data_IF_479275344312
#
_entry.id   IF_479275344312
#
_cell.length_a   1.000
_cell.length_b   1.000
_cell.length_c   1.000
_cell.angle_alpha   90.00
_cell.angle_beta   90.00
_cell.angle_gamma   90.00
#
_symmetry.space_group_name_H-M   'P 1'
#
loop_
_entity.id
_entity.type
_entity.pdbx_description
1 polymer ?
#
# COMPACT_ATOMS: atom_id res chain seq x y z
N UNK A 1 13.77 -6.73 10.36
CA UNK A 1 12.38 -6.48 11.01
C UNK A 1 11.95 -5.13 11.15
N UNK A 2 13.00 -4.71 12.23
CA UNK A 2 12.45 -2.87 12.83
C UNK A 2 13.13 -2.21 11.30
N UNK A 3 14.26 -2.71 11.27
CA UNK A 3 14.77 -1.63 9.96
C UNK A 3 13.42 -1.66 8.61
N UNK A 4 13.11 -3.16 8.75
CA UNK A 4 12.35 -3.82 7.13
C UNK A 4 10.68 -2.87 7.07
N UNK A 5 10.32 -3.23 8.54
CA UNK A 5 8.67 -2.55 8.78
C UNK A 5 8.67 -1.42 9.58
N UNK A 6 7.80 -0.59 9.16
CA UNK A 6 7.30 0.75 10.04
C UNK A 6 6.82 0.41 11.13
N UNK A 7 6.56 1.49 12.11
CA UNK A 7 5.92 1.33 13.43
C UNK A 7 4.57 0.67 13.11
N UNK A 8 4.08 0.98 12.19
CA UNK A 8 2.22 0.82 11.46
C UNK A 8 2.36 -0.96 10.77
N UNK A 9 3.73 -1.27 10.68
CA UNK A 9 3.71 -2.99 10.21
C UNK A 9 4.02 -2.62 8.91
N UNK A 10 3.81 -1.75 8.00
CA UNK A 10 4.19 -1.72 6.33
C UNK A 10 5.53 -1.74 6.35
N UNK A 11 6.14 -1.78 4.93
CA UNK A 11 7.30 -2.40 4.72
C UNK A 11 7.91 -0.66 4.18
N UNK A 12 9.39 -0.33 4.63
CA UNK A 12 9.88 0.64 4.33
C UNK A 12 10.40 1.00 2.55
N UNK A 13 9.75 0.14 2.03
CA UNK A 13 10.09 0.29 0.55
C UNK A 13 8.94 1.35 -0.01
N UNK A 14 7.78 1.29 0.60
CA UNK A 14 5.98 1.48 0.12
C UNK A 14 5.91 1.26 -0.77
N UNK A 15 6.26 -0.30 -1.14
CA UNK A 15 5.71 -1.11 -2.30
C UNK A 15 4.78 -2.19 -1.70
N UNK A 16 3.34 -2.30 -2.34
CA UNK A 16 2.55 -3.23 -2.45
C UNK A 16 2.91 -4.99 -2.67
N UNK A 17 3.75 -4.96 -3.46
CA UNK A 17 3.91 -6.20 -3.72
C UNK A 17 4.92 -6.29 -2.79
N UNK A 18 6.19 -5.74 -3.07
CA UNK A 18 7.00 -6.08 -2.14
C UNK A 18 7.08 -5.79 -0.53
N UNK A 19 5.90 -5.34 0.42
CA UNK A 19 5.50 -5.69 1.71
C UNK A 19 4.95 -7.47 1.68
N UNK A 20 4.08 -7.49 0.90
CA UNK A 20 3.39 -8.58 0.71
C UNK A 20 4.92 -10.30 0.53
N UNK A 21 5.75 -9.80 -0.13
CA UNK A 21 6.95 -10.46 -0.55
C UNK A 21 7.94 -10.55 0.86
N UNK A 22 7.96 -9.51 1.48
CA UNK A 22 8.98 -9.23 3.09
C UNK A 22 8.00 -10.09 4.06
N UNK A 23 6.45 -9.82 3.90
CA UNK A 23 5.36 -10.61 4.82
C UNK A 23 5.50 -12.04 4.68
N UNK A 24 5.81 -12.57 3.28
CA UNK A 24 5.39 -14.05 3.35
C UNK A 24 6.94 -14.67 3.93
N UNK A 25 8.39 -13.86 3.52
CA UNK A 25 9.08 -14.12 4.48
C UNK A 25 9.29 -14.40 6.01
N UNK A 26 9.11 -13.53 6.53
CA UNK A 26 8.76 -13.33 8.06
C UNK A 26 7.83 -14.32 8.51
N UNK A 27 6.45 -14.43 7.88
CA UNK A 27 5.34 -15.69 8.36
C UNK A 27 6.20 -17.12 7.85
N UNK A 28 7.23 -17.22 6.88
CA UNK A 28 7.92 -18.44 7.34
C UNK A 28 8.87 -18.62 8.47
N UNK A 29 9.19 -17.56 8.38
CA UNK A 29 10.15 -17.72 9.67
C UNK A 29 9.36 -18.46 11.10
N UNK A 30 8.74 -17.37 11.30
CA UNK A 30 7.69 -17.45 12.45
C UNK A 30 7.07 -19.11 12.77
N UNK A 31 6.64 -19.50 11.34
CA UNK A 31 6.06 -20.97 11.56
C UNK A 31 7.03 -22.01 11.43
N UNK A 32 8.44 -21.83 10.93
CA UNK A 32 9.77 -22.57 11.19
C UNK A 32 9.90 -22.99 13.07
N UNK A 33 9.83 -21.79 13.59
CA UNK A 33 10.16 -21.46 14.86
C UNK A 33 8.94 -22.38 15.63
N UNK A 34 7.80 -21.99 15.08
CA UNK A 34 6.52 -22.80 15.82
C UNK A 34 6.59 -24.28 15.78
N UNK A 35 7.10 -25.02 14.75
CA UNK A 35 7.02 -25.73 14.52
C UNK A 35 8.02 -26.50 15.09
N UNK A 36 9.53 -26.00 15.24
CA UNK A 36 10.56 -26.19 16.29
C UNK A 36 11.03 -26.16 17.78
N UNK A 37 9.70 -25.34 17.94
CA UNK A 37 9.42 -24.97 19.47
C UNK A 37 10.58 -23.99 20.01
N UNK A 38 11.00 -23.30 18.61
CA UNK A 38 11.94 -21.92 19.35
C UNK A 38 11.60 -21.01 19.24
N UNK A 39 11.84 -20.30 20.90
CA UNK A 39 11.04 -18.94 21.44
C UNK A 39 11.62 -17.65 19.94
N UNK A 40 11.05 -17.02 19.86
CA UNK A 40 11.04 -15.68 19.27
C UNK A 40 11.12 -14.77 20.34
N UNK A 41 11.74 -13.33 20.07
CA UNK A 41 11.14 -12.04 20.33
C UNK A 41 9.75 -11.52 20.01
N UNK A 42 8.96 -11.11 21.18
CA UNK A 42 7.36 -10.83 21.16
C UNK A 42 7.57 -9.62 19.99
N UNK A 43 8.10 -8.92 19.82
CA UNK A 43 8.54 -7.92 19.01
C UNK A 43 8.31 -8.24 17.59
N UNK A 44 8.42 -9.75 16.74
CA UNK A 44 8.89 -10.36 15.74
C UNK A 44 7.35 -10.76 15.72
N UNK A 45 6.93 -11.26 16.01
CA UNK A 45 5.26 -11.71 16.09
C UNK A 45 4.13 -10.56 16.14
N UNK A 46 4.86 -9.19 17.18
CA UNK A 46 3.92 -8.08 17.35
C UNK A 46 3.77 -7.46 15.36
N UNK A 47 5.25 -7.65 15.41
CA UNK A 47 5.07 -6.80 13.68
C UNK A 47 4.84 -7.32 12.64
N UNK A 48 5.02 -8.75 12.78
CA UNK A 48 4.23 -9.78 11.91
C UNK A 48 2.62 -9.55 11.60
N UNK A 49 2.25 -9.00 13.12
CA UNK A 49 0.76 -9.41 12.84
C UNK A 49 0.27 -7.87 12.74
N UNK A 50 1.07 -6.73 12.71
CA UNK A 50 0.68 -5.39 12.03
C UNK A 50 0.81 -5.34 10.49
N UNK A 51 1.71 -6.17 9.79
CA UNK A 51 2.06 -6.78 8.85
C UNK A 51 0.79 -6.94 8.33
N UNK A 52 0.39 -7.66 8.82
CA UNK A 52 -0.99 -8.79 8.20
C UNK A 52 -2.39 -7.55 8.73
N UNK A 53 -2.41 -7.09 9.33
CA UNK A 53 -3.19 -6.08 9.40
C UNK A 53 -3.21 -5.26 8.23
N UNK A 54 -1.89 -4.44 7.86
CA UNK A 54 -2.01 -3.60 6.55
C UNK A 54 -2.47 -4.61 5.29
N UNK A 55 -1.97 -6.17 4.86
CA UNK A 55 -2.19 -6.95 3.92
C UNK A 55 -4.09 -7.28 3.89
N UNK A 56 -4.03 -6.93 5.31
CA UNK A 56 -6.17 -7.09 5.17
C UNK A 56 -6.82 -6.35 4.74
N UNK A 57 -6.23 -4.93 5.23
CA UNK A 57 -6.77 -3.28 4.97
C UNK A 57 -6.71 -3.09 2.89
N UNK A 58 -5.05 -3.50 2.62
CA UNK A 58 -4.96 -3.14 1.31
C UNK A 58 -5.48 -3.68 0.25
N UNK A 59 -6.12 -4.78 0.91
CA UNK A 59 -6.61 -5.87 -0.43
C UNK A 59 -8.03 -5.24 -0.33
N UNK A 60 -8.14 -4.67 -2.33
CA UNK A 60 -9.29 -4.41 -2.82
C UNK A 60 -10.53 -5.50 -2.66
N UNK A 61 -11.35 -5.68 -2.53
CA UNK A 61 -12.83 -6.26 -2.52
C UNK A 61 -12.66 -7.48 -3.34
N UNK A 62 -12.00 -7.24 -4.59
CA UNK A 62 -12.09 -8.40 -5.82
C UNK A 62 -10.83 -9.38 -4.95
N UNK A 63 -10.16 -8.95 -3.95
CA UNK A 63 -8.75 -9.51 -3.23
C UNK A 63 -7.57 -9.56 -3.93
N UNK A 64 -7.44 -8.79 -4.84
CA UNK A 64 -6.55 -8.28 -5.58
C UNK A 64 -5.52 -7.11 -4.79
N UNK A 65 -4.06 -6.69 -4.50
CA UNK A 65 -3.71 -5.75 -4.13
C UNK A 65 -4.18 -4.90 -5.02
N UNK A 66 -4.07 -3.05 -4.82
CA UNK A 66 -3.29 -2.30 -5.40
C UNK A 66 -1.94 -1.90 -6.12
N UNK A 67 -1.50 -1.71 -6.87
CA UNK A 67 -0.37 -1.43 -7.89
C UNK A 67 0.68 -0.34 -7.52
N UNK A 68 0.57 -0.05 -6.46
CA UNK A 68 1.30 1.23 -6.03
C UNK A 68 2.64 1.01 -6.13
N UNK A 69 3.56 1.89 -6.28
CA UNK A 69 5.12 1.78 -6.82
C UNK A 69 5.45 0.80 -7.57
N UNK A 70 7.13 -0.11 -7.04
CA UNK A 70 7.00 -1.24 -7.96
C UNK A 70 6.24 -2.27 -7.73
N UNK A 71 5.24 -2.21 -7.88
CA UNK A 71 4.13 -3.82 -7.77
C UNK A 71 3.31 -3.93 -9.39
N UNK A 72 3.00 -5.10 -9.18
CA UNK A 72 1.64 -5.56 -10.21
C UNK A 72 0.42 -6.36 -9.56
N UNK A 73 -0.10 -5.66 -9.66
CA UNK A 73 -1.61 -6.56 -9.34
C UNK A 73 -1.48 -8.23 -8.97
N UNK A 74 -1.57 -8.28 -7.37
CA UNK A 74 -1.55 -9.93 -6.67
C UNK A 74 -2.18 -9.57 -5.85
N UNK A 75 -2.67 -11.61 -5.68
CA UNK A 75 -3.90 -11.94 -4.93
C UNK A 75 -2.96 -12.14 -3.05
N UNK A 76 -2.60 -12.24 -2.32
CA UNK A 76 -1.97 -12.64 -1.26
C UNK A 76 -2.73 -13.15 0.06
N UNK A 77 -4.03 -13.60 -0.41
CA UNK A 77 -4.95 -13.75 0.44
C UNK A 77 -4.23 -15.22 1.34
N UNK A 78 -3.73 -15.85 0.67
CA UNK A 78 -2.81 -17.16 1.44
C UNK A 78 -2.08 -16.33 2.26
N UNK A 79 -1.48 -15.14 2.78
CA UNK A 79 -0.62 -14.91 3.59
C UNK A 79 -1.98 -14.25 5.28
N UNK A 80 -3.29 -14.05 4.73
CA UNK A 80 -4.03 -13.53 6.11
C UNK A 80 -4.38 -15.00 6.38
N UNK A 81 -4.38 -16.20 5.81
CA UNK A 81 -4.76 -17.43 5.98
C UNK A 81 -3.59 -18.18 6.73
N UNK A 82 -2.48 -17.84 6.69
CA UNK A 82 -1.41 -18.19 7.56
C UNK A 82 -1.55 -17.17 9.01
N UNK A 83 -1.89 -15.63 8.52
CA UNK A 83 -2.48 -14.74 9.69
C UNK A 83 -3.17 -15.95 10.50
N UNK A 84 -4.00 -16.38 10.24
CA UNK A 84 -4.98 -16.99 11.15
C UNK A 84 -4.52 -17.93 11.61
N UNK A 85 -3.76 -18.96 11.17
CA UNK A 85 -3.26 -20.26 11.90
C UNK A 85 -2.11 -19.91 12.60
N UNK A 86 -1.12 -18.85 12.70
CA UNK A 86 0.13 -18.72 13.62
C UNK A 86 -1.08 -17.86 14.89
N UNK A 87 -2.06 -16.56 14.50
CA UNK A 87 -2.53 -15.82 15.64
C UNK A 87 -3.77 -16.28 16.13
N UNK A 88 -4.49 -17.13 15.21
CA UNK A 88 -6.31 -17.28 15.86
C UNK A 88 -6.75 -16.34 15.19
N UNK A 89 -6.52 -15.05 14.52
CA UNK A 89 -7.52 -14.30 14.26
C UNK A 89 -8.79 -14.37 13.43
N UNK A 90 -9.74 -14.38 13.71
CA UNK A 90 -10.98 -14.22 12.76
C UNK A 90 -11.30 -13.40 11.80
N UNK A 91 -10.41 -12.02 12.13
CA UNK A 91 -10.48 -11.09 10.69
C UNK A 91 -9.66 -11.69 9.84
N UNK A 92 -8.95 -11.95 9.69
CA UNK A 92 -7.25 -12.33 8.93
C UNK A 92 -8.53 -13.78 8.11
N UNK A 93 -8.69 -14.12 9.31
CA UNK A 93 -9.39 -15.49 8.03
C UNK A 93 -10.71 -14.91 7.30
N UNK A 94 -11.70 -13.80 8.00
CA UNK A 94 -12.19 -13.21 7.13
C UNK A 94 -12.49 -12.68 5.84
N UNK A 95 -11.04 -11.87 5.62
CA UNK A 95 -10.08 -11.24 4.70
C UNK A 95 -9.74 -12.47 3.85
N UNK A 96 -9.43 -13.83 4.47
CA UNK A 96 -8.60 -14.53 3.51
C UNK A 96 -9.82 -15.19 2.71
N UNK A 97 -11.05 -15.71 3.21
CA UNK A 97 -12.19 -16.15 2.65
C UNK A 97 -12.97 -14.90 1.85
N UNK A 98 -13.02 -14.14 1.84
CA UNK A 98 -13.32 -12.76 0.96
C UNK A 98 -14.95 -13.16 1.51
N UNK A 99 -15.04 -12.60 3.40
CA UNK A 99 -16.23 -13.08 4.32
C UNK A 99 -16.92 -14.06 4.19
N UNK A 100 -16.35 -14.93 3.71
CA UNK A 100 -17.24 -16.36 4.32
C UNK A 100 -17.18 -16.78 5.05
N UNK A 101 -15.86 -16.78 5.74
CA UNK A 101 -15.47 -17.22 7.26
C UNK A 101 -15.03 -16.51 7.80
N UNK A 102 -15.06 -16.27 9.30
CA UNK A 102 -14.32 -15.70 10.26
C UNK A 102 -15.72 -14.60 10.69
N UNK A 103 -14.70 -13.36 11.41
CA UNK A 103 -15.80 -12.17 11.48
C UNK A 103 -15.11 -11.05 10.76
N UNK A 104 -16.11 -9.64 10.52
CA UNK A 104 -15.53 -8.50 9.62
C UNK A 104 -14.57 -8.11 10.71
N UNK A 105 -13.82 -7.06 9.76
CA UNK A 105 -12.88 -5.87 11.25
C UNK A 105 -13.99 -5.08 11.89
N UNK A 106 -13.88 -4.45 12.57
CA UNK A 106 -14.61 -3.83 13.65
C UNK A 106 -14.61 -2.57 13.08
N UNK A 107 -13.53 -1.91 12.45
CA UNK A 107 -13.24 -0.40 11.63
C UNK A 107 -13.23 -0.94 9.95
N UNK A 108 -14.16 0.28 9.31
CA UNK A 108 -14.40 0.01 7.78
C UNK A 108 -12.84 0.45 7.30
N UNK A 109 -12.43 1.74 7.88
CA UNK A 109 -11.65 2.09 7.20
C UNK A 109 -10.49 2.50 8.00
N UNK A 110 -9.58 2.56 7.74
CA UNK A 110 -8.06 3.19 8.21
C UNK A 110 -6.88 3.80 7.68
N UNK A 111 -6.13 4.42 8.76
CA UNK A 111 -4.63 4.54 8.68
C UNK A 111 -3.45 4.13 9.12
N UNK A 112 -2.60 4.23 8.40
CA UNK A 112 -1.30 3.42 8.25
C UNK A 112 -0.50 4.77 8.27
N UNK A 113 -0.23 5.40 9.09
CA UNK A 113 0.17 7.11 9.87
C UNK A 113 1.26 7.35 9.28
N UNK A 114 2.44 5.86 9.89
CA UNK A 114 4.11 6.01 9.50
C UNK A 114 4.67 5.84 8.12
N UNK A 115 3.55 4.82 7.88
CA UNK A 115 3.66 4.69 5.73
C UNK A 115 2.85 5.77 5.13
N UNK A 116 1.97 6.54 5.62
CA UNK A 116 0.86 7.14 4.60
C UNK A 116 0.12 6.47 4.19
N UNK A 117 -0.44 5.13 4.30
CA UNK A 117 -1.58 4.81 3.49
C UNK A 117 -2.60 5.01 4.20
N UNK A 118 -4.01 5.52 3.63
CA UNK A 118 -4.84 5.53 3.71
C UNK A 118 -5.95 4.95 3.13
N UNK A 119 -6.66 4.16 3.70
CA UNK A 119 -7.72 3.00 3.39
C UNK A 119 -9.30 3.45 3.57
N UNK A 120 -10.22 3.91 2.68
CA UNK A 120 -11.44 3.94 3.09
C UNK A 120 -12.31 3.01 2.25
N UNK A 121 -13.22 2.15 2.93
CA UNK A 121 -14.00 1.21 2.50
C UNK A 121 -16.07 1.50 3.27
N UNK A 122 -16.33 0.88 2.29
CA UNK A 122 -17.58 1.15 2.61
C UNK A 122 -18.05 0.11 3.79
N UNK A 123 -17.71 -0.79 3.54
CA UNK A 123 -18.07 -2.19 4.36
C UNK A 123 -16.88 -3.45 4.56
N UNK A 124 -17.43 -4.63 4.61
CA UNK A 124 -16.47 -5.14 4.47
C UNK A 124 -17.24 -6.77 3.91
N UNK A 125 -18.71 -6.26 3.28
CA UNK A 125 -19.85 -7.49 2.70
C UNK A 125 -20.66 -8.05 4.46
N UNK A 126 -20.69 -6.82 5.45
CA UNK A 126 -20.83 -7.27 6.64
C UNK A 126 -22.64 -6.86 6.43
N UNK A 127 -22.87 -6.22 5.97
CA UNK A 127 -24.17 -5.63 6.20
C UNK A 127 -25.19 -6.17 4.57
N UNK A 128 -25.40 -5.14 3.99
CA UNK A 128 -26.74 -5.76 2.84
C UNK A 128 -25.62 -6.09 1.61
N UNK A 129 -24.35 -5.25 1.31
CA UNK A 129 -23.64 -5.80 -0.02
C UNK A 129 -22.58 -6.85 0.29
N UNK A 130 -22.23 -7.45 -1.14
CA UNK A 130 -21.32 -8.36 -1.16
C UNK A 130 -19.29 -7.92 -0.81
N UNK A 131 -19.39 -9.01 0.11
CA UNK A 131 -17.55 -8.38 -0.44
C UNK A 131 -17.01 -7.71 -1.42
N UNK A 132 -17.43 -8.72 -2.34
CA UNK A 132 -16.73 -8.27 -3.83
C UNK A 132 -17.44 -6.88 -4.26
N UNK A 133 -18.24 -6.03 -3.47
CA UNK A 133 -18.96 -5.00 -4.40
C UNK A 133 -18.99 -4.01 -3.27
N UNK A 134 -18.08 -4.16 -2.11
CA UNK A 134 -17.93 -2.99 -1.21
C UNK A 134 -17.06 -1.49 -2.13
N UNK A 135 -17.32 -0.77 -1.69
CA UNK A 135 -16.29 0.17 -2.38
C UNK A 135 -15.22 0.87 -1.43
N UNK A 136 -14.51 0.98 -1.90
CA UNK A 136 -12.61 0.77 -1.86
C UNK A 136 -12.09 2.15 -2.62
N UNK A 137 -11.37 3.02 -1.56
CA UNK A 137 -10.46 4.04 -2.00
C UNK A 137 -8.85 3.72 -1.14
N UNK A 138 -7.76 3.45 -1.83
CA UNK A 138 -6.74 3.85 -0.66
C UNK A 138 -6.23 5.02 -1.24
N UNK A 139 -5.58 5.93 -0.53
CA UNK A 139 -4.70 7.16 -0.63
C UNK A 139 -3.28 7.04 -0.57
N UNK A 140 -2.58 7.50 -1.88
CA UNK A 140 -0.95 7.12 -1.08
C UNK A 140 -0.65 8.92 -0.70
N UNK A 141 -0.07 8.88 0.81
CA UNK A 141 0.25 10.52 1.60
C UNK A 141 1.56 9.67 2.24
N UNK A 142 2.32 8.70 1.83
CA UNK A 142 3.48 8.40 1.98
C UNK A 142 4.62 9.50 1.52
N UNK A 143 5.95 8.75 2.21
CA UNK A 143 6.78 9.77 1.83
C UNK A 143 7.35 8.60 0.87
N UNK A 144 8.43 9.44 0.37
CA UNK A 144 9.32 8.18 -1.03
C UNK A 144 9.65 6.77 -0.37
N UNK A 145 9.53 5.62 -0.48
CA UNK A 145 9.68 4.57 -0.04
C UNK A 145 11.10 4.51 -0.04
N UNK A 146 11.63 3.81 0.90
CA UNK A 146 13.08 3.14 0.94
C UNK A 146 13.84 2.34 -0.16
N UNK A 147 14.82 2.39 -0.41
CA UNK A 147 15.44 1.78 -1.81
C UNK A 147 14.92 2.67 -3.15
N UNK A 148 14.91 1.64 -4.05
CA UNK A 148 14.35 2.41 -5.49
C UNK A 148 13.05 1.64 -6.00
N UNK A 149 12.49 1.36 -5.73
CA UNK A 149 11.03 0.83 -6.08
C UNK A 149 9.54 1.88 -5.65
N UNK A 150 9.83 3.28 -5.04
CA UNK A 150 9.10 4.24 -4.98
C UNK A 150 8.93 4.86 -6.17
N UNK A 151 7.24 5.23 -6.82
CA UNK A 151 7.33 6.30 -7.28
C UNK A 151 6.99 7.88 -7.13
N UNK A 152 6.76 8.66 -8.17
CA UNK A 152 6.36 9.73 -7.80
C UNK A 152 5.03 10.48 -7.90
N UNK A 153 4.58 9.88 -6.93
CA UNK A 153 3.12 9.81 -6.76
C UNK A 153 2.28 10.16 -5.66
N UNK A 154 2.93 11.33 -5.22
CA UNK A 154 2.52 11.65 -3.84
C UNK A 154 1.02 12.25 -4.28
N UNK A 155 0.25 11.67 -3.46
CA UNK A 155 -1.36 11.70 -3.23
C UNK A 155 -2.05 11.38 -4.21
N UNK A 156 -1.48 9.78 -4.79
CA UNK A 156 -2.41 9.07 -5.91
C UNK A 156 -3.11 8.38 -5.12
N UNK A 157 -4.11 7.70 -5.86
CA UNK A 157 -5.64 7.26 -5.12
C UNK A 157 -5.62 6.06 -6.38
N UNK A 158 -6.00 5.07 -5.44
CA UNK A 158 -6.99 3.98 -6.24
C UNK A 158 -8.11 4.02 -5.62
N UNK A 159 -9.12 3.69 -6.82
CA UNK A 159 -10.53 3.53 -6.07
C UNK A 159 -11.00 1.80 -6.97
N UNK A 160 -11.45 1.01 -6.44
CA UNK A 160 -12.18 -0.32 -6.68
C UNK A 160 -13.62 0.09 -5.97
N UNK A 161 -14.91 -0.38 -6.95
CA UNK A 161 -16.24 -0.74 -6.74
C UNK A 161 -17.04 -1.61 -7.74
N UNK A 162 -17.99 -2.65 -6.67
CA UNK A 162 -19.15 -3.47 -7.68
C UNK A 162 -17.98 -4.28 -8.32
N UNK A 163 -17.08 -5.03 -7.53
CA UNK A 163 -16.31 -5.90 -7.95
C UNK A 163 -15.14 -5.55 -9.36
N UNK A 164 -14.88 -4.01 -9.72
CA UNK A 164 -14.18 -3.62 -10.58
C UNK A 164 -12.74 -2.73 -9.99
N UNK A 165 -11.77 -2.93 -10.02
CA UNK A 165 -10.73 -1.67 -10.37
C UNK A 165 -11.56 -0.63 -11.23
N UNK A 166 -11.73 0.52 -10.66
CA UNK A 166 -11.95 1.74 -11.65
C UNK A 166 -11.38 3.25 -11.50
N UNK A 167 -10.09 3.41 -10.39
CA UNK A 167 -9.38 4.38 -10.89
C UNK A 167 -7.83 3.08 -10.43
N UNK A 168 -6.86 2.56 -11.47
CA UNK A 168 -5.77 2.41 -10.79
C UNK A 168 -4.47 2.71 -11.36
N UNK A 169 -3.49 2.39 -10.24
CA UNK A 169 -2.14 2.86 -10.71
C UNK A 169 -1.84 2.15 -12.03
N UNK A 170 -0.71 2.91 -12.85
CA UNK A 170 0.30 2.05 -13.79
C UNK A 170 1.01 0.91 -13.37
N UNK A 171 1.46 0.88 -12.03
CA UNK A 171 2.26 -0.68 -11.96
C UNK A 171 3.67 -0.02 -12.75
N UNK A 172 4.30 -1.14 -12.18
CA UNK A 172 5.97 -1.41 -12.34
C UNK A 172 5.91 -1.43 -13.96
N UNK A 173 5.02 -1.90 -14.71
CA UNK A 173 5.34 -1.99 -16.18
C UNK A 173 6.77 -3.32 -16.39
N UNK A 174 7.96 -2.33 -16.39
CA UNK A 174 9.23 -3.26 -16.61
C UNK A 174 10.62 -2.43 -15.98
N UNK A 175 11.73 -3.43 -15.63
CA UNK A 175 12.17 -2.23 -15.08
C UNK A 175 13.72 -2.36 -15.91
N UNK A 176 13.22 -2.61 -17.37
CA UNK A 176 14.23 -1.86 -18.43
C UNK A 176 14.09 -0.32 -18.78
N UNK A 177 15.32 0.22 -18.84
CA UNK A 177 15.39 1.86 -19.23
C UNK A 177 16.14 1.76 -20.63
N UNK A 178 15.94 0.52 -21.02
CA UNK A 178 16.29 0.46 -22.57
C UNK A 178 15.42 0.77 -24.11
N UNK A 179 15.65 1.43 -25.43
CA UNK A 179 14.88 1.46 -26.34
C UNK A 179 14.90 3.17 -26.45
N UNK A 180 14.08 2.99 -27.16
CA UNK A 180 13.31 4.31 -28.00
C UNK A 180 13.02 5.74 -27.03
N UNK A 181 11.93 4.57 -26.35
CA UNK A 181 11.14 5.38 -25.27
C UNK A 181 11.06 4.40 -23.83
N UNK A 182 11.88 5.58 -23.08
CA UNK A 182 12.11 4.74 -21.37
C UNK A 182 10.73 4.73 -20.96
N UNK A 183 10.25 3.27 -20.68
CA UNK A 183 9.24 3.21 -20.20
C UNK A 183 8.59 2.98 -18.74
N UNK A 184 10.33 2.81 -18.32
CA UNK A 184 10.46 2.56 -16.76
C UNK A 184 9.81 3.79 -16.01
N UNK A 185 11.12 4.53 -17.02
CA UNK A 185 11.45 6.12 -16.05
C UNK A 185 9.79 6.92 -16.45
N UNK A 186 8.91 6.55 -17.61
CA UNK A 186 7.81 6.95 -18.02
C UNK A 186 6.32 6.35 -16.54
N UNK A 187 6.47 5.18 -16.61
CA UNK A 187 5.37 4.59 -15.45
C UNK A 187 6.22 5.16 -14.06
N UNK A 188 7.22 5.90 -13.72
CA UNK A 188 7.48 5.91 -12.39
C UNK A 188 7.43 7.78 -12.48
N UNK A 189 6.59 8.62 -13.59
CA UNK A 189 6.82 9.44 -13.59
C UNK A 189 5.32 10.25 -12.52
N UNK A 190 5.22 11.07 -12.08
CA UNK A 190 3.86 11.68 -11.87
C UNK A 190 2.83 11.72 -13.02
N UNK A 191 3.20 12.12 -13.87
CA UNK A 191 1.99 12.26 -15.52
C UNK A 191 1.43 10.76 -15.42
N UNK A 192 1.79 9.84 -14.75
CA UNK A 192 1.47 8.00 -15.11
C UNK A 192 0.62 8.11 -13.89
N UNK A 193 0.43 8.61 -12.86
CA UNK A 193 -0.19 8.27 -11.86
C UNK A 193 -1.67 9.52 -11.08
N UNK A 194 -2.79 9.18 -10.36
CA UNK A 194 -3.81 9.58 -10.08
C UNK A 194 -3.68 10.96 -9.10
N UNK A 195 -2.91 11.79 -9.38
CA UNK A 195 -2.32 12.82 -9.00
C UNK A 195 -1.96 14.33 -9.54
N UNK A 196 -1.71 15.18 -9.19
CA UNK A 196 -1.47 16.47 -9.79
C UNK A 196 -0.15 16.74 -10.52
N UNK A 197 -0.13 17.12 -11.99
CA UNK A 197 0.90 17.32 -12.74
C UNK A 197 1.08 19.14 -13.18
N UNK A 198 2.41 19.45 -12.41
CA UNK A 198 2.23 20.81 -12.29
C UNK A 198 3.48 21.31 -14.04
N UNK A 199 3.29 22.14 -14.43
CA UNK A 199 3.72 22.22 -15.80
C UNK A 199 4.43 21.29 -16.42
N UNK A 200 4.39 19.77 -16.92
CA UNK A 200 4.89 18.69 -17.05
C UNK A 200 6.10 18.38 -16.44
N UNK A 201 5.97 18.86 -15.32
CA UNK A 201 7.07 18.36 -13.82
C UNK A 201 6.70 17.07 -12.93
N UNK A 202 7.62 16.35 -12.81
CA UNK A 202 7.50 15.10 -11.42
C UNK A 202 7.82 15.90 -10.16
N UNK A 203 6.84 15.57 -9.30
CA UNK A 203 7.04 15.64 -7.51
C UNK A 203 8.43 15.72 -6.93
N UNK A 204 9.18 15.36 -8.14
CA UNK A 204 11.02 15.68 -7.39
C UNK A 204 11.90 15.28 -8.91
N UNK A 205 13.17 15.20 -8.75
CA UNK A 205 13.48 15.74 -10.33
C UNK A 205 14.44 14.08 -10.27
N UNK A 206 13.85 13.59 -11.68
CA UNK A 206 13.99 12.26 -12.02
C UNK A 206 14.42 12.15 -13.55
N UNK A 207 15.94 12.33 -13.30
CA UNK A 207 17.01 12.00 -14.38
C UNK A 207 17.77 10.93 -14.76
N UNK A 208 18.53 11.06 -15.75
CA UNK A 208 19.67 10.13 -16.47
C UNK A 208 20.87 10.17 -15.60
N UNK A 209 21.39 9.54 -14.41
CA UNK A 209 22.35 9.09 -13.72
C UNK A 209 23.39 8.55 -14.92
N UNK A 210 24.64 8.38 -14.03
CA UNK A 210 26.02 7.59 -14.98
C UNK A 210 25.46 6.30 -15.55
N UNK A 211 24.34 5.39 -15.15
CA UNK A 211 24.11 3.99 -15.84
C UNK A 211 22.59 4.00 -15.88
N UNK A 212 21.67 4.65 -14.84
CA UNK A 212 20.68 4.36 -14.82
C UNK A 212 19.65 6.08 -14.69
N UNK A 213 18.26 5.95 -14.64
CA UNK A 213 17.55 7.01 -13.96
C UNK A 213 17.58 6.90 -12.19
N UNK A 214 17.87 7.68 -11.82
CA UNK A 214 17.63 8.28 -10.28
C UNK A 214 16.70 8.99 -9.79
N UNK A 215 16.15 8.93 -8.98
CA UNK A 215 15.76 10.20 -7.91
C UNK A 215 16.70 10.79 -7.22
N UNK A 216 16.76 12.24 -8.03
CA UNK A 216 18.02 13.08 -7.16
C UNK A 216 17.80 14.27 -6.45
N UNK A 217 16.55 14.77 -6.46
CA UNK A 217 16.27 15.72 -5.58
C UNK A 217 15.70 15.55 -4.57
N UNK A 218 15.89 16.23 -3.55
CA UNK A 218 14.39 16.57 -2.50
C UNK A 218 13.34 15.70 -2.54
N UNK A 219 12.54 15.12 -1.43
CA UNK A 219 11.41 14.36 -2.21
C UNK A 219 10.80 15.26 -1.39
N UNK A 220 9.24 14.87 -2.62
CA UNK A 220 7.88 15.49 -2.00
C UNK A 220 7.31 15.63 0.09
N UNK A 221 7.53 16.48 0.36
CA UNK A 221 7.34 15.85 1.50
C UNK A 221 5.78 16.42 1.47
N UNK A 222 5.33 15.31 2.04
CA UNK A 222 3.55 14.73 2.62
C UNK A 222 3.69 15.23 3.67
N UNK A 223 2.17 15.74 4.32
CA UNK A 223 1.59 16.24 5.51
C UNK A 223 0.03 15.52 5.17
N UNK A 224 -0.27 14.87 6.27
CA UNK A 224 -1.75 14.50 6.32
C UNK A 224 -2.24 15.48 7.49
N UNK A 225 -2.97 16.38 7.23
CA UNK A 225 -3.68 17.41 8.11
C UNK A 225 -4.63 16.70 8.84
N UNK A 226 -5.41 15.93 7.96
CA UNK A 226 -6.68 14.94 9.21
C UNK A 226 -6.95 13.34 8.25
N UNK A 227 -7.34 12.80 8.77
CA UNK A 227 -8.46 11.72 8.26
C UNK A 227 -9.22 11.28 9.62
N UNK A 228 -10.28 11.70 9.04
CA UNK A 228 -11.38 11.01 9.62
C UNK A 228 -12.20 10.28 9.21
N UNK A 229 -13.29 9.05 10.06
CA UNK A 229 -13.94 8.29 9.82
C UNK A 229 -14.66 8.08 11.12
N UNK A 230 -16.03 8.44 10.55
CA UNK A 230 -17.63 7.76 11.18
C UNK A 230 -18.97 7.56 10.57
N UNK A 231 -19.14 6.80 11.08
CA UNK A 231 -20.83 6.04 10.14
C UNK A 231 -21.03 6.83 8.78
N UNK A 232 -20.99 6.16 7.50
CA UNK A 232 -21.88 6.74 6.30
C UNK A 232 -20.51 7.85 6.24
N UNK A 233 -19.31 7.96 6.32
CA UNK A 233 -18.85 9.15 5.73
C UNK A 233 -16.83 9.12 6.78
N UNK A 234 -16.20 9.47 5.51
CA UNK A 234 -14.44 9.30 5.59
C UNK A 234 -14.33 10.58 4.70
N UNK A 235 -13.34 10.77 5.78
CA UNK A 235 -12.65 12.55 4.72
C UNK A 235 -10.78 12.33 5.43
N UNK A 236 -10.23 12.56 3.93
CA UNK A 236 -9.16 12.97 4.44
C UNK A 236 -8.45 14.55 3.50
N UNK A 237 -7.50 14.61 4.94
CA UNK A 237 -6.71 15.98 3.63
C UNK A 237 -5.50 15.80 4.32
N UNK A 238 -4.76 15.70 2.68
CA UNK A 238 -3.26 16.22 2.66
C UNK A 238 -2.96 17.18 1.76
N UNK A 239 -1.42 17.35 2.21
CA UNK A 239 -0.76 18.29 1.37
C UNK A 239 0.46 18.04 0.81
N UNK A 240 0.46 18.38 -0.19
CA UNK A 240 2.28 17.70 -0.80
C UNK A 240 2.78 18.80 -1.46
N UNK A 241 4.09 19.40 -1.08
CA UNK A 241 5.07 20.12 -1.21
C UNK A 241 6.15 19.79 -2.01
N UNK A 242 6.59 20.43 -2.72
CA UNK A 242 7.63 20.34 -3.97
C UNK A 242 9.01 20.82 -3.85
N UNK A 243 9.76 20.76 -4.62
CA UNK A 243 11.11 21.34 -4.62
C UNK A 243 10.82 21.68 -6.45
N UNK A 244 10.32 21.18 -6.48
CA UNK A 244 10.45 21.25 -8.15
C UNK A 244 9.82 22.78 -8.69
N UNK A 245 8.63 23.34 -8.04
CA UNK A 245 7.54 24.30 -8.37
C UNK A 245 7.10 24.82 -7.14
N UNK A 246 6.51 25.91 -6.51
CA UNK A 246 6.72 26.39 -5.84
C UNK A 246 4.61 26.35 -4.97
N UNK A 247 4.03 25.25 -6.26
CA UNK A 247 2.45 25.03 -6.12
C UNK A 247 2.44 24.47 -4.84
N UNK A 248 1.71 24.78 -3.98
CA UNK A 248 0.84 23.65 -2.99
C UNK A 248 -0.23 22.89 -3.45
N UNK A 249 0.09 21.16 -3.46
CA UNK A 249 -0.60 20.68 -3.53
C UNK A 249 -1.78 19.87 -2.62
N UNK A 250 -3.17 20.61 -2.10
CA UNK A 250 -3.56 19.39 -1.14
C UNK A 250 -4.99 19.05 -1.80
N UNK A 251 -4.84 17.83 -1.05
CA UNK A 251 -6.14 16.86 -1.42
C UNK A 251 -6.77 16.18 -0.69
#
# INVERSE_FOLDING_TARGET
>A
IQEDLLPDGVHCELSTEYHHLVLKNYLGVLRLATLNQISLPDIIASQIYKALEFSLYVHKPDGFIPALSDADPGCYRDLLRQGYELFGSKTFLYGASQGTQGTPPTSYSKGFSDSGYFVMRSGWGDQQERFENERYLLADCGPLGQGNHGHLDALNVEVAAYGRSLIVDPGRYTYDESGKTNWRAAFRGTAAHNTVLIDGKNQTSYRLGASRFEICGPEPVTEVVTFETQPGFDYLHAVVRSAEYPVIHER
#
